data_IF_520556117410
#
_entry.id   IF_520556117410
#
_cell.length_a   1.000
_cell.length_b   1.000
_cell.length_c   1.000
_cell.angle_alpha   90.00
_cell.angle_beta   90.00
_cell.angle_gamma   90.00
#
_symmetry.space_group_name_H-M   'P 1'
#
loop_
_entity.id
_entity.type
_entity.pdbx_description
1 polymer ?
#
# COMPACT_ATOMS: atom_id res chain seq x y z
N UNK A 1 -42.09 -66.82 6.97
CA UNK A 1 -41.59 -65.81 5.60
C UNK A 1 -42.62 -64.66 5.55
N UNK A 2 -41.69 -63.39 4.92
CA UNK A 2 -42.34 -61.93 5.92
C UNK A 2 -43.18 -61.07 5.64
N UNK A 3 -43.89 -60.44 6.82
CA UNK A 3 -44.71 -59.20 6.26
C UNK A 3 -44.37 -58.70 5.46
N UNK A 4 -44.96 -58.27 4.07
CA UNK A 4 -45.69 -57.00 4.02
C UNK A 4 -45.67 -56.35 4.52
N UNK A 5 -44.86 -55.01 4.91
CA UNK A 5 -45.06 -53.53 5.93
C UNK A 5 -45.49 -52.27 4.28
N UNK A 6 -46.92 -52.07 4.29
CA UNK A 6 -46.80 -51.03 3.96
C UNK A 6 -45.84 -49.83 3.66
N UNK A 7 -45.64 -49.41 2.47
CA UNK A 7 -45.09 -48.03 1.95
C UNK A 7 -45.33 -46.83 2.38
N UNK A 8 -44.89 -46.22 3.71
CA UNK A 8 -45.09 -45.17 3.91
C UNK A 8 -44.75 -43.88 2.69
N UNK A 9 -45.83 -43.46 1.76
CA UNK A 9 -45.47 -42.07 1.02
C UNK A 9 -45.21 -40.55 1.56
N UNK A 10 -44.03 -40.60 1.84
CA UNK A 10 -42.95 -39.27 2.41
C UNK A 10 -43.59 -38.51 1.09
N UNK A 11 -44.81 -37.45 1.74
CA UNK A 11 -44.68 -36.39 0.88
C UNK A 11 -44.26 -35.29 1.46
N UNK A 12 -43.42 -34.75 0.56
CA UNK A 12 -41.80 -34.41 0.38
C UNK A 12 -42.48 -32.72 -0.16
N UNK A 13 -42.23 -31.50 0.85
CA UNK A 13 -42.65 -29.91 0.99
C UNK A 13 -42.65 -29.65 -0.26
N UNK A 14 -43.59 -28.89 -1.14
CA UNK A 14 -43.93 -28.44 -2.35
C UNK A 14 -42.66 -27.49 -2.37
N UNK A 15 -42.22 -27.48 -3.58
CA UNK A 15 -41.65 -26.25 -4.79
C UNK A 15 -42.50 -25.98 -4.89
N UNK A 16 -42.13 -24.44 -4.51
CA UNK A 16 -43.11 -23.01 -4.58
C UNK A 16 -42.37 -22.63 -6.26
N UNK A 17 -43.24 -22.47 -7.32
CA UNK A 17 -42.67 -22.00 -8.42
C UNK A 17 -41.97 -20.71 -8.72
N UNK A 18 -41.13 -20.43 -9.37
CA UNK A 18 -40.48 -18.81 -9.58
C UNK A 18 -41.49 -18.15 -9.92
N UNK A 19 -41.54 -17.16 -9.42
CA UNK A 19 -42.32 -16.10 -10.35
C UNK A 19 -41.09 -15.59 -10.77
N UNK A 20 -41.20 -14.74 -12.22
CA UNK A 20 -40.48 -14.26 -12.68
C UNK A 20 -40.86 -12.43 -12.36
N UNK A 21 -39.96 -11.53 -11.45
CA UNK A 21 -40.36 -10.44 -11.08
C UNK A 21 -39.71 -9.28 -12.16
N UNK A 22 -40.99 -9.41 -13.20
CA UNK A 22 -40.39 -7.81 -13.92
C UNK A 22 -41.05 -6.84 -13.19
N UNK A 23 -39.55 -5.99 -13.14
CA UNK A 23 -39.70 -4.67 -13.13
C UNK A 23 -38.21 -3.99 -12.87
N UNK A 24 -37.38 -3.28 -13.31
CA UNK A 24 -36.28 -2.56 -13.19
C UNK A 24 -36.97 -1.58 -12.86
N UNK A 25 -36.87 -0.94 -11.43
CA UNK A 25 -36.42 0.30 -10.81
C UNK A 25 -35.47 0.85 -10.93
N UNK A 26 -34.73 1.34 -12.06
CA UNK A 26 -33.69 1.95 -12.12
C UNK A 26 -33.52 3.09 -10.85
N UNK A 27 -32.46 2.90 -10.03
CA UNK A 27 -31.95 3.85 -9.14
C UNK A 27 -31.28 5.03 -9.94
N UNK A 28 -31.83 6.51 -9.60
CA UNK A 28 -30.95 6.96 -10.07
C UNK A 28 -29.28 7.38 -9.63
N UNK A 29 -28.44 7.15 -10.40
CA UNK A 29 -27.14 7.52 -10.65
C UNK A 29 -26.83 8.76 -10.22
N UNK A 30 -27.13 9.01 -8.18
CA UNK A 30 -26.23 9.91 -7.82
C UNK A 30 -25.17 10.14 -8.57
N UNK A 31 -24.81 11.36 -9.17
CA UNK A 31 -23.46 11.43 -9.81
C UNK A 31 -22.70 12.21 -8.64
N UNK A 32 -21.81 11.82 -8.13
CA UNK A 32 -20.93 11.80 -6.83
C UNK A 32 -19.87 12.34 -8.47
N UNK A 33 -19.77 13.94 -8.19
CA UNK A 33 -18.29 14.60 -9.03
C UNK A 33 -17.13 13.88 -8.33
N UNK A 34 -16.68 13.27 -9.19
CA UNK A 34 -15.16 12.95 -8.64
C UNK A 34 -14.40 13.63 -9.21
N UNK A 35 -14.46 14.84 -8.75
CA UNK A 35 -13.18 15.91 -8.62
C UNK A 35 -11.73 14.93 -8.10
N UNK A 36 -11.35 14.49 -9.44
CA UNK A 36 -9.81 14.25 -9.20
C UNK A 36 -9.30 15.79 -9.18
N UNK A 37 -8.32 15.91 -7.81
CA UNK A 37 -7.24 16.94 -7.84
C UNK A 37 -6.43 16.44 -9.16
N UNK A 38 -6.02 17.28 -10.16
CA UNK A 38 -5.35 17.33 -10.87
C UNK A 38 -4.11 17.90 -10.06
N UNK A 39 -3.09 16.35 -9.96
CA UNK A 39 -1.37 16.92 -9.55
C UNK A 39 -0.85 17.20 -10.68
N UNK A 40 -1.56 18.82 -11.56
CA UNK A 40 -1.00 19.56 -12.23
C UNK A 40 0.15 20.53 -11.91
N UNK A 41 1.24 20.80 -11.48
CA UNK A 41 2.17 21.57 -11.61
C UNK A 41 2.05 22.92 -11.95
N UNK A 42 2.14 23.77 -10.81
CA UNK A 42 1.94 25.39 -11.04
C UNK A 42 2.70 25.91 -9.75
N UNK A 43 4.00 25.73 -9.55
CA UNK A 43 4.78 26.36 -8.64
C UNK A 43 5.74 27.41 -9.64
N UNK A 44 4.88 28.08 -10.54
CA UNK A 44 5.37 29.40 -11.37
C UNK A 44 4.43 30.72 -11.32
N UNK A 45 4.44 31.31 -9.97
CA UNK A 45 4.39 32.60 -10.32
C UNK A 45 5.09 33.61 -8.97
N UNK A 46 6.02 34.32 -9.29
CA UNK A 46 6.50 34.82 -8.52
C UNK A 46 6.03 36.29 -7.94
N UNK A 47 5.89 36.15 -6.62
CA UNK A 47 5.74 37.19 -5.84
C UNK A 47 7.14 38.37 -5.56
N UNK A 48 6.77 39.16 -6.60
CA UNK A 48 7.92 40.41 -6.99
C UNK A 48 6.88 41.32 -6.06
N UNK A 49 7.27 42.02 -5.58
CA UNK A 49 6.96 43.44 -5.13
C UNK A 49 6.53 43.65 -3.11
N UNK A 50 7.15 44.44 -2.75
CA UNK A 50 6.83 45.19 -1.79
C UNK A 50 6.17 45.58 -1.09
N UNK A 51 6.75 44.69 0.86
CA UNK A 51 6.37 46.44 1.87
C UNK A 51 7.21 46.58 2.37
N UNK A 52 8.07 47.07 2.42
CA UNK A 52 9.40 47.90 3.55
C UNK A 52 8.47 48.24 4.65
N UNK A 53 9.41 47.82 5.83
CA UNK A 53 9.57 48.46 7.01
C UNK A 53 9.40 47.64 8.24
N UNK A 54 10.77 47.56 8.92
CA UNK A 54 11.00 47.20 10.37
C UNK A 54 11.73 46.35 10.79
N UNK A 55 12.99 45.97 10.43
CA UNK A 55 13.67 46.16 11.53
C UNK A 55 15.22 46.13 11.03
N UNK A 56 15.41 47.67 11.51
CA UNK A 56 16.52 48.47 11.31
C UNK A 56 17.05 47.87 13.13
N UNK A 57 18.49 47.15 12.77
CA UNK A 57 18.80 46.86 14.44
C UNK A 57 20.97 46.50 13.67
N UNK A 58 21.53 47.74 13.87
CA UNK A 58 22.46 47.82 13.34
C UNK A 58 23.73 46.93 13.28
N UNK A 59 23.95 46.34 11.83
CA UNK A 59 25.91 45.56 12.27
C UNK A 59 26.49 46.57 12.81
N UNK A 60 26.78 46.22 14.39
CA UNK A 60 28.31 47.14 14.61
C UNK A 60 29.24 45.52 15.00
N UNK A 61 30.54 45.70 14.24
CA UNK A 61 31.67 45.14 14.39
C UNK A 61 32.37 44.59 15.75
N UNK A 62 32.44 43.77 16.20
CA UNK A 62 33.18 43.81 17.54
C UNK A 62 34.27 44.59 17.68
N UNK A 63 34.73 45.42 18.38
CA UNK A 63 36.01 45.79 18.97
C UNK A 63 36.05 45.15 20.12
N UNK A 64 37.13 43.94 19.78
CA UNK A 64 37.89 43.34 21.75
C UNK A 64 38.49 44.45 22.40
N UNK A 65 37.95 44.46 23.91
CA UNK A 65 38.63 44.65 24.97
C UNK A 65 38.59 43.77 25.65
N UNK A 66 39.06 42.95 26.18
CA UNK A 66 38.69 42.13 27.20
C UNK A 66 39.40 42.79 28.42
N UNK A 67 38.49 43.06 29.18
CA UNK A 67 39.11 43.58 30.94
C UNK A 67 37.68 42.87 32.04
N UNK A 68 38.09 42.49 32.27
CA UNK A 68 37.52 42.04 34.14
C UNK A 68 36.30 41.34 34.02
N UNK A 69 35.85 40.25 35.07
CA UNK A 69 35.04 40.24 35.86
C UNK A 69 33.86 38.88 35.92
N UNK A 70 34.37 37.74 35.43
CA UNK A 70 33.34 36.44 36.06
C UNK A 70 33.52 36.75 37.24
N UNK A 71 32.41 36.73 37.90
CA UNK A 71 31.62 35.92 39.35
C UNK A 71 30.41 36.08 39.06
N UNK A 72 29.79 35.39 37.91
CA UNK A 72 28.33 35.12 38.82
C UNK A 72 28.31 33.22 36.90
N UNK A 73 28.28 32.59 37.34
CA UNK A 73 27.59 31.61 36.76
C UNK A 73 26.21 31.92 36.88
N UNK A 74 25.70 32.65 36.36
CA UNK A 74 24.09 32.69 35.80
C UNK A 74 24.65 31.93 34.33
N UNK A 75 24.34 30.67 34.28
CA UNK A 75 23.97 29.73 33.47
C UNK A 75 23.31 30.52 32.35
N UNK A 76 23.87 30.61 31.21
CA UNK A 76 23.27 30.98 30.10
C UNK A 76 23.21 30.01 29.87
N UNK A 77 21.13 29.76 30.14
CA UNK A 77 20.63 28.88 29.10
C UNK A 77 20.77 29.08 27.66
N UNK A 78 22.46 29.14 27.25
CA UNK A 78 22.11 28.49 25.77
C UNK A 78 21.21 27.69 25.51
N UNK A 79 20.13 27.98 24.68
CA UNK A 79 18.78 27.59 24.27
C UNK A 79 19.88 27.27 22.91
N UNK A 80 20.93 26.12 22.85
CA UNK A 80 20.97 25.45 21.51
C UNK A 80 19.66 25.78 20.51
N UNK A 81 19.99 25.62 19.51
CA UNK A 81 18.59 25.74 18.46
C UNK A 81 18.44 24.20 19.07
N UNK A 82 17.63 23.84 19.92
CA UNK A 82 16.87 22.69 20.22
C UNK A 82 15.96 22.65 18.75
N UNK A 83 16.30 21.67 17.64
CA UNK A 83 15.83 20.96 16.56
C UNK A 83 14.51 21.32 16.52
N UNK A 84 14.05 22.39 16.33
CA UNK A 84 12.82 22.87 16.67
C UNK A 84 11.45 21.63 16.30
N UNK A 85 11.05 21.24 17.16
CA UNK A 85 10.48 19.71 17.16
C UNK A 85 8.99 20.26 16.09
N UNK A 86 8.76 19.52 15.21
CA UNK A 86 7.24 20.27 13.99
C UNK A 86 8.08 20.34 13.08
N UNK A 87 7.24 21.66 12.81
CA UNK A 87 7.11 22.28 11.35
C UNK A 87 8.76 23.02 10.62
N UNK A 88 9.48 23.19 11.66
CA UNK A 88 10.82 23.95 11.10
C UNK A 88 11.86 22.48 11.38
N UNK A 89 11.78 21.34 11.64
CA UNK A 89 12.19 19.94 11.66
C UNK A 89 11.88 19.35 10.25
N UNK A 90 10.78 19.65 9.15
CA UNK A 90 10.18 19.23 8.28
C UNK A 90 10.77 19.38 7.00
N UNK A 91 11.42 20.63 6.90
CA UNK A 91 12.27 21.16 5.55
C UNK A 91 13.59 20.50 5.59
N UNK A 92 14.44 20.23 6.47
CA UNK A 92 15.35 19.34 6.89
C UNK A 92 15.51 17.96 6.18
N UNK A 93 14.18 17.13 5.62
CA UNK A 93 14.40 16.04 5.31
C UNK A 93 14.21 15.61 4.01
N UNK A 94 15.30 16.25 3.26
CA UNK A 94 15.69 15.55 2.14
C UNK A 94 16.36 14.19 2.48
N UNK A 95 16.98 13.64 3.04
CA UNK A 95 17.78 12.35 3.16
C UNK A 95 16.80 10.82 3.27
N UNK A 96 16.86 10.21 2.62
CA UNK A 96 15.55 8.91 1.83
C UNK A 96 16.32 8.08 2.38
N UNK A 97 15.47 7.26 3.86
CA UNK A 97 15.86 6.01 4.44
C UNK A 97 15.58 4.60 3.67
N UNK A 98 14.47 4.77 2.65
CA UNK A 98 13.66 3.86 2.25
C UNK A 98 13.18 3.95 0.75
N UNK A 99 13.68 2.84 0.11
CA UNK A 99 13.08 2.98 -1.60
C UNK A 99 12.76 1.94 -1.86
N UNK A 100 12.50 1.56 -3.42
CA UNK A 100 11.93 0.38 -3.89
C UNK A 100 12.32 -0.49 -3.78
N UNK A 101 11.81 -2.09 -2.79
CA UNK A 101 12.52 -3.23 -2.81
C UNK A 101 12.13 -3.84 -4.40
N UNK A 102 12.67 -4.91 -5.02
CA UNK A 102 12.82 -5.49 -5.88
C UNK A 102 11.96 -6.73 -6.12
N UNK A 103 11.87 -7.16 -4.90
CA UNK A 103 10.98 -8.45 -4.70
C UNK A 103 9.57 -7.83 -4.30
N UNK A 104 9.48 -7.36 -3.68
CA UNK A 104 7.75 -6.67 -3.33
C UNK A 104 7.45 -5.73 -3.87
N UNK A 105 8.14 -4.67 -4.73
CA UNK A 105 7.41 -3.35 -5.14
C UNK A 105 7.27 -2.41 -4.52
N UNK A 106 7.47 -2.70 -3.20
CA UNK A 106 6.88 -1.31 -2.13
C UNK A 106 8.01 -0.58 -1.93
N UNK A 107 7.96 0.68 -1.55
CA UNK A 107 9.28 1.40 -0.77
C UNK A 107 9.34 1.29 0.94
N UNK A 108 10.39 -0.38 0.93
CA UNK A 108 10.37 -0.60 2.27
C UNK A 108 11.58 -0.89 2.44
N UNK A 109 12.56 -0.95 1.19
CA UNK A 109 13.94 -1.18 1.71
C UNK A 109 14.56 -0.24 1.86
N UNK A 110 15.34 -0.66 3.34
CA UNK A 110 15.94 0.33 3.94
C UNK A 110 17.83 0.30 3.36
N UNK A 111 18.21 1.13 2.98
CA UNK A 111 19.32 1.49 2.24
C UNK A 111 20.86 1.20 2.90
N UNK A 112 20.66 1.63 4.03
CA UNK A 112 21.65 1.53 5.14
C UNK A 112 21.95 0.14 5.89
N UNK A 113 20.66 -0.40 6.10
CA UNK A 113 20.55 -1.27 6.51
C UNK A 113 20.64 -2.53 5.38
N UNK A 114 20.50 -2.45 4.02
CA UNK A 114 19.98 -3.50 3.36
C UNK A 114 19.11 -4.60 3.07
N UNK A 115 18.10 -4.13 3.90
CA UNK A 115 17.19 -5.16 4.27
C UNK A 115 15.42 -4.25 4.19
N UNK A 116 14.76 -5.08 3.11
CA UNK A 116 13.27 -4.76 3.32
C UNK A 116 12.18 -4.67 4.22
N UNK A 117 12.10 -4.33 4.99
CA UNK A 117 11.15 -3.55 6.05
C UNK A 117 9.55 -4.64 6.04
N UNK A 118 9.23 -5.03 4.96
CA UNK A 118 8.22 -5.54 4.46
C UNK A 118 8.61 -7.04 4.04
N UNK A 119 9.30 -7.10 2.88
CA UNK A 119 9.40 -8.71 2.34
C UNK A 119 10.77 -9.39 3.35
N UNK A 120 11.72 -8.72 4.21
CA UNK A 120 13.05 -9.79 4.00
C UNK A 120 13.69 -9.80 3.02
N UNK A 121 13.69 -9.08 1.78
CA UNK A 121 14.53 -8.72 1.16
C UNK A 121 16.19 -8.59 1.26
N UNK A 122 17.67 -8.99 1.78
CA UNK A 122 17.92 -10.21 0.93
C UNK A 122 17.51 -11.49 0.86
N UNK A 123 16.69 -12.02 2.36
CA UNK A 123 16.57 -13.20 2.69
C UNK A 123 15.65 -14.20 1.77
N UNK A 124 15.96 -15.43 2.40
CA UNK A 124 15.30 -15.96 0.84
C UNK A 124 13.72 -16.02 1.35
N UNK A 125 13.33 -16.40 2.56
CA UNK A 125 12.41 -16.57 3.08
C UNK A 125 11.46 -15.19 2.93
N UNK A 126 10.23 -15.29 2.58
CA UNK A 126 9.52 -14.39 2.66
C UNK A 126 9.29 -13.63 3.94
N UNK A 127 9.54 -12.51 4.94
CA UNK A 127 9.01 -11.92 6.08
C UNK A 127 7.61 -11.92 6.17
N UNK A 128 7.07 -12.57 7.41
CA UNK A 128 5.75 -13.10 7.97
C UNK A 128 5.30 -13.18 9.87
N UNK A 129 4.50 -12.62 9.95
CA UNK A 129 4.34 -12.37 11.53
C UNK A 129 2.85 -13.38 11.58
N UNK A 130 2.97 -13.77 12.81
CA UNK A 130 1.67 -14.50 13.11
C UNK A 130 0.59 -13.37 13.87
N UNK A 131 1.45 -12.71 14.49
CA UNK A 131 0.27 -11.48 15.03
C UNK A 131 -0.42 -10.51 14.02
N UNK A 132 0.34 -10.31 12.48
CA UNK A 132 -0.77 -9.68 11.87
C UNK A 132 -0.95 -10.34 10.44
N UNK A 133 -2.50 -10.65 11.51
CA UNK A 133 -3.40 -11.20 10.21
C UNK A 133 -3.83 -10.65 8.98
N UNK A 134 -4.01 -9.26 9.43
CA UNK A 134 -3.80 -8.73 7.79
C UNK A 134 -2.93 -8.31 6.82
N UNK A 135 -1.96 -8.54 7.31
CA UNK A 135 -0.68 -8.52 6.56
C UNK A 135 -0.44 -10.04 5.99
N UNK A 136 -0.83 -10.97 6.50
CA UNK A 136 -0.77 -12.45 5.99
C UNK A 136 -1.69 -11.93 4.93
N UNK A 137 -2.86 -11.85 5.19
CA UNK A 137 -4.10 -11.74 3.69
C UNK A 137 -3.82 -10.90 2.60
N UNK A 138 -2.99 -10.18 3.00
CA UNK A 138 -2.57 -9.12 1.69
C UNK A 138 -1.67 -9.71 0.93
N UNK A 139 -0.51 -10.64 1.53
CA UNK A 139 0.18 -11.59 0.29
C UNK A 139 -0.13 -13.10 0.46
N UNK A 140 -1.08 -13.65 0.48
CA UNK A 140 -1.22 -14.76 0.75
C UNK A 140 -1.41 -15.25 -1.44
N UNK A 141 -0.96 -16.59 -1.02
CA UNK A 141 -1.64 -17.36 -2.59
C UNK A 141 -2.68 -16.30 -2.82
N UNK A 142 -3.05 -16.20 -4.30
CA UNK A 142 -5.10 -15.97 -4.31
C UNK A 142 -4.67 -14.59 -5.15
N UNK A 143 -3.94 -13.68 -4.04
CA UNK A 143 -3.94 -12.21 -4.42
C UNK A 143 -3.25 -11.48 -5.71
N UNK A 144 -2.24 -12.24 -6.47
CA UNK A 144 -1.59 -11.81 -7.64
C UNK A 144 -2.57 -12.91 -9.09
N UNK A 145 -1.31 -12.65 -10.08
CA UNK A 145 -1.98 -13.53 -11.36
C UNK A 145 -2.66 -14.73 -11.64
N UNK A 146 -1.77 -15.51 -10.76
CA UNK A 146 -1.76 -16.98 -10.56
C UNK A 146 -1.16 -17.66 -11.52
N UNK A 147 -0.37 -17.59 -12.55
CA UNK A 147 -0.33 -17.79 -14.11
C UNK A 147 -0.55 -19.39 -13.63
N UNK A 148 0.48 -20.26 -13.19
CA UNK A 148 0.43 -21.34 -13.28
C UNK A 148 -0.69 -21.72 -12.38
N UNK A 149 -1.19 -21.73 -11.33
CA UNK A 149 -2.32 -22.23 -10.39
C UNK A 149 -3.12 -22.02 -11.04
N UNK A 150 -3.51 -21.42 -11.42
CA UNK A 150 -5.26 -20.74 -11.87
C UNK A 150 -4.97 -21.68 -13.51
N UNK A 151 -4.22 -22.37 -14.20
CA UNK A 151 -4.72 -23.52 -15.09
C UNK A 151 -4.51 -25.06 -14.61
N UNK A 152 -3.69 -25.03 -13.44
CA UNK A 152 -3.53 -26.40 -12.70
C UNK A 152 -5.04 -27.29 -12.75
N UNK A 153 -5.75 -26.63 -12.25
CA UNK A 153 -7.13 -26.87 -12.04
C UNK A 153 -7.87 -27.46 -13.10
N UNK A 154 -7.82 -26.50 -14.44
CA UNK A 154 -8.03 -27.47 -15.58
C UNK A 154 -7.25 -28.67 -16.05
N UNK A 155 -5.77 -28.15 -15.63
CA UNK A 155 -5.30 -29.65 -16.36
C UNK A 155 -5.49 -30.50 -15.42
N UNK A 156 -5.84 -30.62 -14.35
CA UNK A 156 -6.25 -31.87 -13.08
C UNK A 156 -7.37 -32.46 -13.68
N UNK A 157 -8.63 -31.95 -13.95
CA UNK A 157 -9.57 -32.45 -14.60
C UNK A 157 -9.56 -33.23 -15.85
N UNK A 158 -8.55 -32.28 -16.71
CA UNK A 158 -7.79 -33.20 -18.21
C UNK A 158 -7.04 -34.11 -17.96
N UNK A 159 -6.29 -34.88 -16.71
CA UNK A 159 -5.80 -35.35 -16.48
C UNK A 159 -4.09 -35.24 -16.45
N UNK A 160 -3.84 -34.10 -16.86
CA UNK A 160 -2.39 -33.43 -17.17
C UNK A 160 -1.99 -34.15 -18.15
N UNK A 161 -2.94 -34.51 -19.78
CA UNK A 161 -2.53 -35.12 -20.98
C UNK A 161 -1.32 -33.84 -21.41
N UNK A 162 -0.23 -34.79 -21.89
CA UNK A 162 0.53 -33.64 -22.42
C UNK A 162 0.65 -33.96 -24.05
N UNK A 163 0.69 -33.10 -25.48
CA UNK A 163 1.28 -33.08 -25.83
C UNK A 163 -0.37 -32.72 -27.07
N UNK A 164 -0.39 -33.45 -28.15
CA UNK A 164 -1.71 -33.10 -29.45
C UNK A 164 -2.95 -32.90 -29.01
N UNK A 165 -3.62 -32.90 -28.76
CA UNK A 165 -5.47 -33.50 -28.30
C UNK A 165 -5.35 -34.42 -29.00
N UNK A 166 -6.12 -35.56 -28.77
CA UNK A 166 -7.24 -36.17 -29.20
C UNK A 166 -8.11 -35.82 -30.08
N UNK A 167 -7.73 -35.83 -31.55
CA UNK A 167 -8.66 -35.55 -32.60
C UNK A 167 -8.49 -34.18 -32.88
N UNK A 168 -7.11 -33.90 -33.21
CA UNK A 168 -6.68 -32.11 -33.39
C UNK A 168 -6.45 -32.25 -34.92
N UNK A 169 -7.09 -31.68 -35.78
CA UNK A 169 -6.90 -31.35 -37.44
C UNK A 169 -5.30 -30.49 -37.35
N UNK A 170 -4.68 -30.86 -37.03
CA UNK A 170 -3.15 -29.93 -37.19
C UNK A 170 -2.06 -30.98 -38.09
N UNK A 171 -0.95 -30.22 -38.28
CA UNK A 171 -0.21 -31.29 -38.82
C UNK A 171 -0.23 -32.37 -37.99
N UNK A 172 0.45 -33.74 -37.97
CA UNK A 172 1.28 -34.95 -37.35
C UNK A 172 2.74 -34.39 -37.15
N UNK A 173 3.51 -33.82 -36.32
CA UNK A 173 4.62 -33.57 -35.97
C UNK A 173 5.23 -34.93 -36.84
N UNK A 174 6.04 -34.66 -37.88
CA UNK A 174 7.20 -35.62 -38.11
C UNK A 174 7.78 -35.93 -37.53
#
# INVERSE_FOLDING_TARGET
MFRLSSARRITGPGHKPWKPQLAKRHHPRSQRNFDTPSDDDNDNQPFNGIASSLIQDEYVPIRYTTAQSDPSSRTYNRLTPITAKGTSSFGKRHNKTHTLCRRCGKRSFHIQKSTCANCGYPAAKTRKFNWSEKAKRRKTTGTGRMRHLKEVHRRFHNGFQVGTPKGAKGPESA
#
